data_IF_256004458841
#
_entry.id   IF_256004458841
#
_cell.length_a   1.000
_cell.length_b   1.000
_cell.length_c   1.000
_cell.angle_alpha   90.00
_cell.angle_beta   90.00
_cell.angle_gamma   90.00
#
_symmetry.space_group_name_H-M   'P 1'
#
loop_
_entity.id
_entity.type
_entity.pdbx_description
1 polymer ?
#
# COMPACT_ATOMS: atom_id res chain seq x y z
N UNK A 1 -46.83 59.52 -15.37
CA UNK A 1 -46.72 58.38 -14.34
C UNK A 1 -46.57 57.38 -14.39
N UNK A 2 -45.33 56.95 -15.32
CA UNK A 2 -44.43 55.82 -14.90
C UNK A 2 -43.68 54.45 -14.18
N UNK A 3 -44.95 53.47 -13.55
CA UNK A 3 -44.04 52.49 -12.45
C UNK A 3 -43.00 52.28 -13.22
N UNK A 4 -42.23 52.12 -12.71
CA UNK A 4 -40.70 50.98 -12.84
C UNK A 4 -40.82 50.80 -11.66
N UNK A 5 -41.17 49.16 -12.24
CA UNK A 5 -40.91 48.09 -11.28
C UNK A 5 -39.51 47.63 -11.33
N UNK A 6 -38.84 47.41 -10.13
CA UNK A 6 -37.22 46.42 -10.25
C UNK A 6 -37.44 45.63 -9.48
N UNK A 7 -37.52 44.70 -10.61
CA UNK A 7 -36.90 43.25 -10.43
C UNK A 7 -36.15 42.80 -9.67
N UNK A 8 -35.77 42.48 -8.46
CA UNK A 8 -35.04 41.83 -7.80
C UNK A 8 -34.15 39.92 -7.95
N UNK A 9 -33.83 39.70 -9.19
CA UNK A 9 -32.92 38.48 -9.50
C UNK A 9 -31.92 38.27 -8.60
N UNK A 10 -32.52 37.43 -7.69
CA UNK A 10 -32.04 36.94 -6.62
C UNK A 10 -31.17 35.34 -7.50
N UNK A 11 -29.60 35.94 -7.66
CA UNK A 11 -28.73 34.95 -7.95
C UNK A 11 -28.55 34.00 -6.63
N UNK A 12 -29.18 32.83 -6.73
CA UNK A 12 -29.04 31.68 -5.69
C UNK A 12 -27.45 30.78 -6.35
N UNK A 13 -26.24 31.59 -6.42
CA UNK A 13 -24.89 30.71 -6.08
C UNK A 13 -24.99 28.98 -5.39
N UNK A 14 -25.02 28.19 -6.06
CA UNK A 14 -25.09 26.82 -5.57
C UNK A 14 -23.64 26.97 -4.56
N UNK A 15 -23.86 26.54 -3.60
CA UNK A 15 -21.96 26.33 -2.77
C UNK A 15 -21.52 24.67 -2.95
N UNK A 16 -20.96 24.61 -3.92
CA UNK A 16 -20.27 23.82 -4.41
C UNK A 16 -19.55 22.96 -3.19
N UNK A 17 -20.00 22.22 -2.32
CA UNK A 17 -19.10 21.88 -1.31
C UNK A 17 -18.01 20.51 -1.69
N UNK A 18 -16.90 21.05 -2.11
CA UNK A 18 -15.76 20.39 -2.65
C UNK A 18 -15.64 19.21 -1.00
N UNK A 19 -15.77 18.34 -1.00
CA UNK A 19 -15.28 17.47 -0.23
C UNK A 19 -14.10 17.14 -0.51
N UNK A 20 -13.02 17.25 0.59
CA UNK A 20 -12.06 16.84 0.08
C UNK A 20 -11.69 15.73 1.14
N UNK A 21 -12.06 14.41 0.46
CA UNK A 21 -11.61 13.14 0.65
C UNK A 21 -9.78 12.76 0.78
N UNK A 22 -9.25 11.68 1.82
CA UNK A 22 -7.95 11.43 1.41
C UNK A 22 -7.18 11.17 0.19
N UNK A 23 -6.81 12.31 -0.75
CA UNK A 23 -6.27 12.15 -1.83
C UNK A 23 -5.60 10.59 -2.42
N UNK A 24 -6.39 9.35 -3.14
CA UNK A 24 -5.81 8.30 -3.62
C UNK A 24 -3.68 8.60 -3.60
N UNK A 25 -3.11 7.44 -3.38
CA UNK A 25 -2.12 7.29 -3.43
C UNK A 25 -1.98 6.86 -4.72
N UNK A 26 -1.05 7.25 -5.64
CA UNK A 26 -0.60 7.52 -6.52
C UNK A 26 -0.09 5.74 -6.62
N UNK A 27 -0.11 5.16 -8.23
CA UNK A 27 -0.32 4.01 -8.04
C UNK A 27 1.47 3.75 -8.16
N UNK A 28 2.02 2.96 -7.48
CA UNK A 28 3.32 2.03 -7.33
C UNK A 28 3.58 1.11 -8.54
N UNK A 29 5.21 0.89 -8.66
CA UNK A 29 5.62 -0.21 -9.90
C UNK A 29 4.65 -2.14 -8.79
N UNK A 30 4.47 -2.05 -7.45
CA UNK A 30 3.93 -3.13 -7.38
C UNK A 30 2.06 -3.24 -8.20
N UNK A 31 1.81 -2.25 -7.65
CA UNK A 31 0.79 -2.24 -8.68
C UNK A 31 0.26 -2.85 -10.22
N UNK A 32 1.24 -2.46 -10.95
CA UNK A 32 1.73 -3.58 -12.63
C UNK A 32 2.06 -4.40 -12.34
N UNK A 33 2.07 -5.11 -11.10
CA UNK A 33 2.29 -6.72 -11.07
C UNK A 33 0.91 -7.12 -10.56
N UNK A 34 0.16 -6.37 -10.07
CA UNK A 34 -1.35 -7.19 -9.39
C UNK A 34 -2.22 -8.23 -10.45
N UNK A 35 -1.67 -7.60 -11.67
CA UNK A 35 -2.59 -8.21 -12.92
C UNK A 35 -1.54 -9.53 -13.52
N UNK A 36 -0.31 -9.65 -12.89
CA UNK A 36 0.60 -10.59 -13.69
C UNK A 36 0.59 -11.76 -12.67
N UNK A 37 0.30 -12.72 -12.90
CA UNK A 37 -0.05 -13.66 -11.91
C UNK A 37 1.29 -14.20 -11.51
N UNK A 38 1.82 -14.39 -12.53
CA UNK A 38 3.70 -14.78 -12.64
C UNK A 38 4.57 -13.66 -12.02
N UNK A 39 4.25 -12.45 -11.77
CA UNK A 39 4.86 -12.01 -11.17
C UNK A 39 4.54 -11.88 -9.43
N UNK A 40 3.17 -12.09 -9.54
CA UNK A 40 2.45 -12.11 -7.78
C UNK A 40 2.92 -13.62 -7.21
N UNK A 41 3.12 -14.52 -8.13
CA UNK A 41 3.35 -15.86 -7.59
C UNK A 41 5.12 -15.95 -7.59
N UNK A 42 5.90 -15.46 -8.42
CA UNK A 42 7.49 -14.73 -7.70
C UNK A 42 7.57 -14.26 -6.73
N UNK A 43 7.16 -12.89 -6.39
CA UNK A 43 6.82 -12.38 -5.12
C UNK A 43 6.63 -13.49 -3.79
N UNK A 44 5.25 -14.30 -4.13
CA UNK A 44 5.08 -15.63 -3.08
C UNK A 44 6.25 -16.12 -2.82
N UNK A 45 7.06 -16.85 -4.02
CA UNK A 45 8.58 -17.51 -3.88
C UNK A 45 9.48 -16.81 -3.29
N UNK A 46 9.66 -15.57 -3.41
CA UNK A 46 10.57 -14.43 -2.94
C UNK A 46 10.22 -14.64 -1.33
N UNK A 47 8.91 -14.53 -0.73
CA UNK A 47 8.34 -14.70 0.75
C UNK A 47 8.91 -15.39 1.24
N UNK A 48 8.24 -16.90 0.72
CA UNK A 48 8.23 -18.31 1.38
C UNK A 48 9.91 -18.77 1.38
N UNK A 49 10.52 -18.31 1.24
CA UNK A 49 11.99 -18.68 0.64
C UNK A 49 13.29 -17.77 1.64
N UNK A 50 12.62 -16.69 1.40
CA UNK A 50 13.34 -15.12 2.37
C UNK A 50 12.85 -14.83 3.81
N UNK A 51 11.59 -14.73 3.76
CA UNK A 51 10.99 -13.74 4.78
C UNK A 51 10.16 -14.87 5.98
N UNK A 52 9.20 -15.37 4.92
CA UNK A 52 8.69 -16.93 5.95
C UNK A 52 9.42 -17.83 6.21
N UNK A 53 10.94 -18.47 5.62
CA UNK A 53 11.57 -19.18 6.11
C UNK A 53 12.12 -19.29 7.35
N UNK A 54 12.58 -17.75 8.01
CA UNK A 54 12.82 -17.68 9.39
C UNK A 54 12.63 -16.54 10.41
N UNK A 55 11.31 -16.15 9.54
CA UNK A 55 10.70 -14.91 10.37
C UNK A 55 8.66 -15.01 10.38
N UNK A 56 8.65 -14.41 9.27
CA UNK A 56 7.50 -14.30 9.34
C UNK A 56 6.54 -15.44 8.97
N UNK A 57 5.33 -15.32 9.10
CA UNK A 57 4.95 -16.64 8.89
C UNK A 57 3.89 -16.25 7.66
N UNK A 58 3.65 -17.65 6.71
CA UNK A 58 1.98 -17.57 5.62
C UNK A 58 0.79 -17.53 6.48
N UNK A 59 0.49 -18.03 7.32
CA UNK A 59 -0.83 -18.61 8.25
C UNK A 59 -0.74 -17.37 9.76
N UNK A 60 -1.79 -17.50 10.31
CA UNK A 60 -1.77 -16.31 10.98
C UNK A 60 -1.48 -17.43 12.62
N UNK A 61 -1.07 -16.77 13.30
CA UNK A 61 -0.04 -17.62 14.45
C UNK A 61 1.09 -17.09 15.49
N UNK A 62 1.80 -17.51 16.12
CA UNK A 62 2.46 -16.95 17.24
C UNK A 62 3.62 -16.99 16.27
N UNK A 63 4.22 -16.23 16.56
CA UNK A 63 6.02 -16.10 15.77
C UNK A 63 6.48 -15.04 16.53
N UNK A 64 7.88 -14.97 15.93
CA UNK A 64 8.90 -13.96 16.27
C UNK A 64 8.84 -12.61 15.51
N UNK A 65 7.92 -12.61 14.67
CA UNK A 65 7.90 -11.13 13.62
C UNK A 65 6.45 -10.84 13.33
N UNK A 66 6.23 -10.41 12.93
CA UNK A 66 4.60 -9.60 12.66
C UNK A 66 4.02 -10.40 11.88
N UNK A 67 2.55 -10.72 11.81
CA UNK A 67 1.99 -11.27 10.59
C UNK A 67 1.64 -10.21 9.30
N UNK A 68 1.87 -10.72 8.62
CA UNK A 68 2.12 -9.74 7.29
C UNK A 68 1.02 -9.62 6.43
N UNK A 69 -0.36 -10.49 6.60
CA UNK A 69 -1.51 -10.69 5.66
C UNK A 69 -2.71 -10.38 6.49
N UNK A 70 -2.41 -9.52 8.07
CA UNK A 70 -3.96 -8.72 8.21
C UNK A 70 -3.60 -7.34 7.60
N UNK A 71 -4.46 -6.18 8.34
CA UNK A 71 -4.68 -5.02 8.08
C UNK A 71 -3.39 -4.10 8.87
N UNK A 72 -2.69 -4.74 10.25
CA UNK A 72 -2.00 -3.90 11.18
C UNK A 72 -0.55 -3.84 10.48
N UNK A 73 -0.39 -2.74 9.70
CA UNK A 73 0.74 -2.17 9.42
C UNK A 73 1.46 -1.24 10.18
N UNK A 74 2.43 -2.14 11.38
CA UNK A 74 3.41 -1.25 12.39
C UNK A 74 4.30 -0.28 12.08
N UNK A 75 4.94 -0.89 10.85
CA UNK A 75 5.90 0.57 9.60
C UNK A 75 5.10 1.25 8.67
N UNK A 76 3.78 1.06 8.67
CA UNK A 76 3.24 1.68 7.53
C UNK A 76 3.12 0.75 6.42
N UNK A 77 2.04 1.09 6.01
CA UNK A 77 1.05 -0.22 4.81
C UNK A 77 1.43 0.23 3.44
N UNK A 78 1.33 1.70 3.34
CA UNK A 78 1.58 1.92 1.92
C UNK A 78 3.26 1.22 0.99
N UNK A 79 2.57 1.01 -0.32
CA UNK A 79 3.72 0.45 -0.78
C UNK A 79 5.14 0.79 -0.60
N UNK A 80 5.03 1.92 -0.85
CA UNK A 80 6.38 2.84 -0.98
C UNK A 80 6.96 2.88 0.67
N UNK A 81 5.95 2.39 1.65
CA UNK A 81 7.02 2.28 3.42
C UNK A 81 7.51 0.97 3.20
N UNK A 82 6.71 -0.10 3.25
CA UNK A 82 6.77 -1.60 2.87
C UNK A 82 8.37 -1.84 2.17
N UNK A 83 8.17 -0.85 0.89
CA UNK A 83 9.54 -1.42 0.58
C UNK A 83 10.86 -0.48 1.28
N UNK A 84 10.62 0.66 1.91
CA UNK A 84 11.62 1.03 2.42
C UNK A 84 12.03 1.00 3.75
N UNK A 85 11.02 -0.20 4.52
CA UNK A 85 11.11 -0.86 5.32
C UNK A 85 11.78 -2.30 5.61
N UNK A 86 11.86 -2.94 4.13
CA UNK A 86 12.24 -4.32 3.28
C UNK A 86 13.56 -3.42 2.93
N UNK A 87 13.94 -2.69 2.50
CA UNK A 87 15.56 -1.66 2.20
C UNK A 87 16.32 -1.69 3.07
N UNK A 88 15.95 -1.26 4.13
CA UNK A 88 16.49 -0.36 5.35
C UNK A 88 16.38 -1.19 6.44
N UNK A 89 15.32 -2.05 6.75
CA UNK A 89 15.12 -3.27 7.68
C UNK A 89 14.67 -1.77 9.05
N UNK A 90 14.15 -2.58 10.19
CA UNK A 90 14.00 -2.06 11.17
C UNK A 90 14.84 -2.09 12.21
N UNK A 91 15.29 -0.64 12.85
CA UNK A 91 16.73 -0.54 13.56
C UNK A 91 16.39 -0.90 14.95
N UNK A 92 17.02 -2.07 15.80
CA UNK A 92 17.05 -2.60 16.91
C UNK A 92 16.33 -4.23 17.12
N UNK A 93 16.12 -4.51 16.04
CA UNK A 93 14.99 -5.52 15.51
C UNK A 93 16.16 -5.98 14.64
N UNK A 94 15.68 -8.15 14.70
CA UNK A 94 15.89 -8.73 13.65
C UNK A 94 15.69 -8.47 12.24
N UNK A 95 14.82 -7.71 11.98
CA UNK A 95 14.79 -7.39 10.53
C UNK A 95 15.77 -6.70 10.41
N UNK A 96 16.59 -7.14 9.60
CA UNK A 96 18.15 -6.62 8.59
C UNK A 96 17.45 -6.18 7.42
N UNK A 97 18.43 -4.90 6.92
CA UNK A 97 18.20 -4.56 5.62
C UNK A 97 18.06 -5.48 4.41
N UNK A 98 18.03 -5.50 3.81
CA UNK A 98 17.76 -5.97 2.39
C UNK A 98 18.24 -5.27 1.31
N UNK A 99 18.08 -4.22 1.57
CA UNK A 99 18.06 -3.49 0.35
C UNK A 99 17.64 -4.12 -0.93
N UNK A 100 18.23 -4.27 -2.13
CA UNK A 100 17.71 -4.81 -3.57
C UNK A 100 18.78 -5.88 -3.84
N UNK A 101 18.79 -6.54 -3.08
CA UNK A 101 20.08 -7.92 -2.63
C UNK A 101 18.86 -9.02 -2.97
N UNK A 102 18.34 -9.18 -4.18
CA UNK A 102 16.79 -10.16 -4.47
C UNK A 102 17.72 -10.57 -6.18
N UNK A 103 17.48 -11.58 -6.51
CA UNK A 103 18.31 -12.35 -7.89
C UNK A 103 17.62 -11.32 -9.21
N UNK A 104 16.47 -10.45 -9.58
CA UNK A 104 16.15 -9.49 -9.91
C UNK A 104 16.35 -8.11 -9.34
N UNK A 105 17.12 -7.93 -8.04
CA UNK A 105 17.68 -6.44 -7.39
C UNK A 105 15.92 -6.03 -6.91
N UNK A 106 15.70 -4.85 -7.59
CA UNK A 106 14.23 -4.34 -7.21
C UNK A 106 12.76 -4.78 -7.57
N UNK A 107 13.17 -5.32 -8.94
CA UNK A 107 11.99 -5.75 -9.49
C UNK A 107 11.26 -6.83 -8.66
N UNK A 108 12.41 -7.95 -8.16
CA UNK A 108 11.97 -8.90 -7.09
C UNK A 108 11.50 -7.91 -6.02
N UNK A 109 11.83 -6.69 -5.77
CA UNK A 109 11.23 -6.16 -4.35
C UNK A 109 9.96 -5.65 -4.45
N UNK A 110 9.73 -5.32 -5.97
CA UNK A 110 8.29 -4.51 -5.83
C UNK A 110 6.90 -6.08 -6.03
N UNK A 111 7.19 -7.09 -6.89
CA UNK A 111 7.02 -7.75 -7.13
C UNK A 111 6.69 -9.20 -5.44
N UNK A 112 7.57 -8.92 -5.09
CA UNK A 112 7.14 -9.38 -3.34
C UNK A 112 6.40 -8.52 -2.93
N UNK A 113 6.37 -7.12 -3.03
CA UNK A 113 4.99 -6.51 -2.22
C UNK A 113 4.14 -6.32 -2.63
N UNK A 114 3.80 -6.53 -3.90
CA UNK A 114 2.86 -6.90 -4.54
C UNK A 114 1.67 -8.41 -4.46
N UNK A 115 2.82 -9.62 -3.93
CA UNK A 115 2.40 -10.36 -3.38
C UNK A 115 2.04 -10.23 -1.94
N UNK A 116 2.24 -9.31 -1.00
CA UNK A 116 1.97 -8.81 0.01
C UNK A 116 0.43 -8.28 -0.36
N UNK A 117 0.33 -7.11 -0.93
CA UNK A 117 -0.70 -6.58 -1.34
C UNK A 117 -1.91 -7.54 -1.96
N UNK A 118 -1.45 -8.05 -2.45
CA UNK A 118 -3.00 -8.87 -3.32
C UNK A 118 -3.13 -10.03 -1.76
N UNK A 119 -2.63 -9.88 -1.02
CA UNK A 119 -2.87 -11.48 0.33
C UNK A 119 -3.51 -10.50 1.52
N UNK A 120 -3.34 -9.20 1.60
CA UNK A 120 -3.52 -8.76 2.94
C UNK A 120 -4.79 -8.57 3.33
N UNK A 121 -5.31 -8.45 3.94
CA UNK A 121 -6.73 -7.93 4.78
C UNK A 121 -6.82 -6.72 4.76
N UNK A 122 -7.93 -6.17 3.94
CA UNK A 122 -8.36 -4.78 4.04
C UNK A 122 -8.73 -4.59 5.80
N UNK A 123 -8.56 -3.31 5.75
CA UNK A 123 -8.85 -2.36 7.54
C UNK A 123 -10.43 -1.65 6.92
N UNK A 124 -11.10 -2.41 7.89
CA UNK A 124 -12.79 -1.81 7.92
C UNK A 124 -12.96 -0.95 8.49
#
# INVERSE_FOLDING_TARGET
MQNFKLAFVSCLLPFILVSCGPAAEPPSKADGYLADAAAVQRGRSIFAGTCAAYCHKLTPGAGDALYLFDCEWKHGGRDQEIFNTISNGVPNTRMIAFGTNFPEGEEDLWKLIAFLKSNRAECS
#
